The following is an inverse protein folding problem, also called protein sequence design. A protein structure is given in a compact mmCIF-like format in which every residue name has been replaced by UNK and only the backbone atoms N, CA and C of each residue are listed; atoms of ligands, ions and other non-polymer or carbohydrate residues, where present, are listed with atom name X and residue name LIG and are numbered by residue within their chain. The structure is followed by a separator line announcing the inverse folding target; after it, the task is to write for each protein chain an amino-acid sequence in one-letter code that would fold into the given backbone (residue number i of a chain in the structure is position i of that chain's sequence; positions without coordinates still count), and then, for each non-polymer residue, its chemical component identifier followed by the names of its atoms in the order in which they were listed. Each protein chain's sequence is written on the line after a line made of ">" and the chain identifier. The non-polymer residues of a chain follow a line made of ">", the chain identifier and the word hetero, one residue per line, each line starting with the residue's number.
data_IF_108829649611
#
_entry.id   IF_108829649611
#
_cell.length_a   1.000
_cell.length_b   1.000
_cell.length_c   1.000
_cell.angle_alpha   90.00
_cell.angle_beta   90.00
_cell.angle_gamma   90.00
#
_symmetry.space_group_name_H-M   'P 1'
#
loop_
_entity.id
_entity.type
_entity.pdbx_description
1 polymer ?
#
# COMPACT_ATOMS: atom_id res chain seq x y z
N UNK A 1 10.90 -12.36 4.63
CA UNK A 1 9.73 -12.60 4.39
C UNK A 1 9.73 -10.93 3.85
N UNK A 2 9.43 -10.43 2.70
CA UNK A 2 9.48 -8.75 2.93
C UNK A 2 8.29 -8.04 3.43
N UNK A 3 8.83 -7.41 4.23
CA UNK A 3 8.21 -6.85 5.34
C UNK A 3 6.52 -5.50 4.65
N UNK A 4 6.80 -5.22 2.79
CA UNK A 4 5.65 -4.99 2.58
C UNK A 4 4.48 -5.46 2.88
N UNK A 5 4.89 -7.33 2.63
CA UNK A 5 3.69 -7.39 2.48
C UNK A 5 3.51 -8.44 3.65
N UNK A 6 4.60 -8.16 4.79
CA UNK A 6 3.75 -8.36 6.33
C UNK A 6 2.58 -7.05 6.37
N UNK A 7 2.97 -6.61 6.28
CA UNK A 7 2.66 -5.12 6.87
C UNK A 7 1.11 -4.93 6.14
N UNK A 8 0.46 -5.31 4.72
CA UNK A 8 -0.18 -5.35 3.69
C UNK A 8 -1.53 -6.67 4.33
N UNK A 9 -0.83 -7.39 4.92
CA UNK A 9 -1.48 -8.86 5.71
C UNK A 9 -1.90 -8.20 6.93
N UNK A 10 -1.31 -7.00 7.32
CA UNK A 10 -2.11 -7.02 8.83
C UNK A 10 -3.38 -5.80 8.28
N UNK A 11 -3.62 -5.39 7.34
CA UNK A 11 -4.51 -4.65 6.76
C UNK A 11 -4.06 -3.17 6.53
N UNK A 12 -2.71 -3.24 6.56
CA UNK A 12 -2.52 -1.64 6.05
C UNK A 12 -1.90 -1.61 4.92
N UNK A 13 -1.87 -0.40 4.30
CA UNK A 13 -1.59 0.10 2.29
C UNK A 13 -0.47 1.01 2.55
N UNK A 14 0.47 1.26 3.08
CA UNK A 14 1.22 2.01 2.95
C UNK A 14 1.89 2.44 1.47
N UNK A 15 2.06 3.60 1.14
CA UNK A 15 3.28 4.16 0.22
C UNK A 15 4.71 3.98 -0.24
N UNK A 16 5.21 3.32 -0.92
CA UNK A 16 6.65 2.91 -0.94
C UNK A 16 7.80 4.08 -0.32
N UNK A 17 7.32 4.84 -0.53
CA UNK A 17 7.68 6.02 0.58
C UNK A 17 7.66 5.73 2.31
N UNK A 18 6.58 5.48 2.55
CA UNK A 18 6.02 5.41 3.99
C UNK A 18 6.29 3.71 4.59
N UNK A 19 6.70 2.79 3.34
CA UNK A 19 7.65 1.56 3.64
C UNK A 19 9.14 1.92 3.84
N UNK A 20 9.31 2.67 3.07
CA UNK A 20 10.85 3.22 3.23
C UNK A 20 10.95 3.41 5.06
N UNK A 21 10.37 4.38 4.85
CA UNK A 21 10.33 5.47 6.46
C UNK A 21 9.63 4.18 7.19
N UNK A 22 9.16 3.02 7.09
CA UNK A 22 8.91 2.22 8.38
C UNK A 22 10.39 1.52 8.58
N UNK A 23 10.96 1.02 6.97
CA UNK A 23 12.27 0.22 7.21
C UNK A 23 13.09 0.47 8.20
N UNK A 24 13.49 2.31 7.50
CA UNK A 24 14.42 3.01 8.79
C UNK A 24 14.21 3.38 9.70
N UNK A 25 12.63 2.86 10.33
CA UNK A 25 12.60 2.84 11.82
C UNK A 25 12.85 1.19 12.61
N UNK A 26 12.79 0.11 11.51
CA UNK A 26 12.86 -0.68 12.40
C UNK A 26 14.59 -2.12 11.89
N UNK A 27 15.13 -1.33 10.73
CA UNK A 27 16.44 -1.72 10.68
C UNK A 27 17.66 -1.12 11.34
N UNK A 28 18.55 -1.24 12.22
CA UNK A 28 19.41 -0.96 12.97
C UNK A 28 20.81 -0.74 11.85
N UNK A 29 20.77 -1.85 11.03
CA UNK A 29 21.64 -1.57 10.72
C UNK A 29 21.37 -2.68 8.78
N UNK A 30 21.54 -1.84 7.28
CA UNK A 30 21.36 -2.40 5.97
C UNK A 30 21.37 -3.90 5.74
N UNK A 31 21.14 -4.72 6.81
CA UNK A 31 21.82 -5.98 6.55
C UNK A 31 20.34 -6.80 5.86
N UNK A 32 19.68 -6.02 5.54
CA UNK A 32 18.69 -7.13 4.65
C UNK A 32 17.24 -7.53 5.61
N UNK A 33 17.88 -7.75 7.08
CA UNK A 33 16.53 -8.49 7.93
C UNK A 33 16.39 -7.38 9.23
N UNK A 34 14.90 -7.59 9.62
CA UNK A 34 14.30 -7.31 10.93
C UNK A 34 14.50 -7.90 11.96
N UNK A 35 14.86 -7.89 12.96
CA UNK A 35 14.85 -8.28 14.40
C UNK A 35 12.96 -8.50 14.73
N UNK A 36 12.25 -9.63 15.06
CA UNK A 36 10.73 -9.46 15.32
C UNK A 36 10.95 -8.33 16.51
N UNK A 37 11.92 -8.51 17.27
CA UNK A 37 11.78 -7.79 18.51
C UNK A 37 11.36 -5.93 18.37
N UNK A 38 12.12 -6.26 17.13
CA UNK A 38 12.02 -4.36 16.69
C UNK A 38 10.91 -3.88 16.34
N UNK A 39 10.76 -4.88 14.85
CA UNK A 39 9.23 -4.96 13.89
C UNK A 39 7.93 -4.22 15.37
N UNK A 40 7.99 -5.07 16.06
CA UNK A 40 6.86 -5.44 17.06
C UNK A 40 6.25 -3.61 17.53
N UNK A 41 7.34 -3.39 18.37
CA UNK A 41 6.86 -1.99 18.52
C UNK A 41 5.91 -0.92 17.64
N UNK A 42 6.99 -0.84 16.77
CA UNK A 42 7.00 0.10 15.85
C UNK A 42 5.41 -0.35 14.70
N UNK A 43 5.60 -1.24 14.50
CA UNK A 43 4.06 -2.10 14.12
C UNK A 43 2.84 -2.05 14.92
N UNK A 44 3.15 -2.26 16.18
CA UNK A 44 1.86 -1.51 17.49
C UNK A 44 1.18 -0.88 17.48
N UNK A 45 2.06 0.33 17.12
CA UNK A 45 1.95 1.98 17.42
C UNK A 45 1.62 2.39 16.12
N UNK A 46 1.50 1.46 15.00
CA UNK A 46 1.40 1.82 13.47
C UNK A 46 -0.48 1.49 13.54
N UNK A 47 -0.75 0.17 13.95
CA UNK A 47 -1.87 -0.20 14.08
C UNK A 47 -2.86 0.60 15.74
N UNK A 48 -2.21 1.13 16.58
CA UNK A 48 -3.05 1.46 17.03
C UNK A 48 -3.23 3.06 16.95
N UNK A 49 -2.72 3.90 15.93
CA UNK A 49 -2.53 4.95 15.71
C UNK A 49 -3.48 4.67 13.98
N UNK A 50 -3.85 3.66 13.93
CA UNK A 50 -4.49 3.39 12.59
C UNK A 50 -4.22 3.88 11.46
N UNK A 51 -2.43 4.26 11.50
CA UNK A 51 -1.89 4.13 10.27
C UNK A 51 -2.00 3.50 9.00
N UNK A 52 -1.40 4.06 7.43
CA UNK A 52 -2.25 3.06 6.65
C UNK A 52 -2.55 2.93 6.26
N UNK A 53 -4.21 3.20 6.30
CA UNK A 53 -5.33 2.90 6.45
C UNK A 53 -5.79 2.58 4.78
N UNK A 54 -6.59 1.63 4.40
CA UNK A 54 -6.80 1.35 3.05
C UNK A 54 -7.81 2.73 2.29
N UNK A 55 -7.69 3.28 0.94
CA UNK A 55 -8.29 3.96 0.34
C UNK A 55 -10.02 3.36 0.64
N UNK A 56 -10.68 4.71 1.03
CA UNK A 56 -11.95 4.54 1.01
C UNK A 56 -12.77 3.41 -0.07
N UNK A 57 -13.78 2.59 0.33
CA UNK A 57 -13.98 1.83 -0.92
C UNK A 57 -14.60 2.36 -1.76
N UNK A 58 -15.52 3.25 -1.45
CA UNK A 58 -16.08 4.46 -2.13
C UNK A 58 -15.08 5.16 -3.38
N UNK A 59 -14.60 5.72 -2.23
CA UNK A 59 -13.23 6.29 -3.67
C UNK A 59 -12.51 5.66 -4.65
N UNK A 60 -12.36 4.11 -4.22
CA UNK A 60 -11.86 3.34 -5.08
C UNK A 60 -13.31 3.09 -6.31
N UNK A 61 -14.18 2.94 -5.57
CA UNK A 61 -15.41 3.16 -6.67
C UNK A 61 -15.54 4.23 -7.43
N UNK A 62 -15.66 5.02 -7.39
CA UNK A 62 -15.48 6.38 -8.16
C UNK A 62 -14.31 6.57 -8.80
N UNK A 63 -12.93 6.48 -8.46
CA UNK A 63 -11.63 6.28 -9.21
C UNK A 63 -11.96 5.61 -10.22
N UNK A 64 -12.60 4.06 -10.05
CA UNK A 64 -12.47 3.09 -11.21
C UNK A 64 -13.95 3.57 -12.08
N UNK A 65 -14.85 3.86 -11.86
CA UNK A 65 -15.85 4.70 -12.48
C UNK A 65 -15.64 5.35 -13.78
N UNK A 66 -14.80 6.41 -13.21
CA UNK A 66 -13.70 7.70 -13.88
C UNK A 66 -12.98 6.70 -14.86
N UNK A 67 -12.49 5.71 -15.03
CA UNK A 67 -11.90 5.15 -16.17
C UNK A 67 -12.83 4.54 -16.94
N UNK A 68 -13.71 3.37 -16.49
CA UNK A 68 -14.77 2.93 -16.87
C UNK A 68 -16.12 3.48 -17.66
N UNK A 69 -15.78 4.66 -18.42
CA UNK A 69 -16.64 6.04 -18.79
C UNK A 69 -17.65 4.85 -19.76
N UNK A 70 -17.86 3.54 -20.26
CA UNK A 70 -19.20 2.96 -20.62
C UNK A 70 -20.04 2.24 -19.39
N UNK A 71 -19.25 2.26 -18.44
CA UNK A 71 -20.13 1.50 -17.08
C UNK A 71 -19.99 -0.05 -17.55
N UNK A 72 -19.23 -0.49 -17.75
CA UNK A 72 -19.12 -2.06 -18.73
C UNK A 72 -18.98 -2.84 -17.52
N UNK A 73 -18.25 -2.40 -16.34
CA UNK A 73 -18.02 -3.45 -14.68
C UNK A 73 -16.42 -3.67 -15.14
N UNK A 74 -16.14 -2.98 -16.48
CA UNK A 74 -14.38 -3.48 -16.39
C UNK A 74 -13.80 -2.33 -17.18
N UNK A 75 -12.46 -2.45 -16.77
CA UNK A 75 -11.18 -1.91 -17.37
C UNK A 75 -10.71 -3.01 -18.86
N UNK A 76 -10.19 -2.60 -19.87
CA UNK A 76 -9.90 -3.34 -20.63
C UNK A 76 -8.10 -2.59 -20.66
N UNK A 77 -7.09 -3.67 -21.09
CA UNK A 77 -6.20 -3.95 -21.18
C UNK A 77 -5.60 -2.51 -21.70
N UNK A 78 -6.32 -2.14 -23.04
CA UNK A 78 -5.95 -1.11 -24.07
C UNK A 78 -6.48 0.20 -23.37
N UNK A 79 -7.99 0.17 -22.28
CA UNK A 79 -8.14 1.53 -22.03
C UNK A 79 -6.75 1.88 -20.94
N UNK A 80 -6.74 0.41 -19.50
CA UNK A 80 -5.33 1.25 -18.52
C UNK A 80 -4.23 1.24 -19.47
N UNK A 81 -3.74 0.96 -20.34
CA UNK A 81 -2.22 1.14 -21.12
C UNK A 81 -2.53 2.77 -21.34
N UNK A 82 -3.76 3.08 -21.96
CA UNK A 82 -3.90 4.55 -22.58
C UNK A 82 -3.71 5.23 -21.44
N UNK A 83 -4.48 5.47 -20.36
CA UNK A 83 -4.46 6.42 -19.23
C UNK A 83 -3.52 5.89 -18.22
N UNK A 84 -2.19 4.79 -18.30
CA UNK A 84 -0.56 4.78 -17.20
C UNK A 84 -0.07 5.09 -18.17
N UNK A 85 -0.36 5.67 -19.69
CA UNK A 85 0.84 5.96 -21.02
C UNK A 85 1.12 7.05 -21.25
N UNK A 86 -0.58 7.95 -21.12
CA UNK A 86 -1.02 9.51 -22.23
C UNK A 86 -1.29 10.37 -21.26
N UNK A 87 -1.28 10.05 -20.04
CA UNK A 87 -1.29 11.59 -18.97
C UNK A 87 -0.47 11.94 -18.52
#
# INVERSE_FOLDING_TARGET
>A
RDIGCIVRSLGCFPSEAELNELLAKVEEEPTGFIHLEKFLPVMTKVLLDKSYWPIPEDVLLHAFEALDKNKCGYITKEDLVKYLTEE
#
